data_IF_683276118450
#
_entry.id   IF_683276118450
#
_cell.length_a   1.000
_cell.length_b   1.000
_cell.length_c   1.000
_cell.angle_alpha   90.00
_cell.angle_beta   90.00
_cell.angle_gamma   90.00
#
_symmetry.space_group_name_H-M   'P 1'
#
loop_
_entity.id
_entity.type
_entity.pdbx_description
1 polymer ?
#
# COMPACT_ATOMS: atom_id res chain seq x y z
N UNK A 1 -41.95 33.60 -19.19
CA UNK A 1 -40.84 33.23 -19.14
C UNK A 1 -40.53 32.00 -18.07
N UNK A 2 -40.26 30.75 -18.30
CA UNK A 2 -40.71 29.40 -18.00
C UNK A 2 -39.61 28.85 -16.47
N UNK A 3 -40.37 28.84 -15.51
CA UNK A 3 -39.98 27.75 -14.50
C UNK A 3 -40.19 26.72 -14.65
N UNK A 4 -39.32 26.15 -15.28
CA UNK A 4 -39.40 24.58 -14.68
C UNK A 4 -39.14 23.89 -13.68
N UNK A 5 -40.33 24.36 -13.06
CA UNK A 5 -40.52 22.96 -11.60
C UNK A 5 -40.60 21.49 -11.99
N UNK A 6 -39.53 20.88 -12.15
CA UNK A 6 -39.66 19.73 -12.17
C UNK A 6 -39.82 19.14 -10.58
N UNK A 7 -41.00 19.33 -10.32
CA UNK A 7 -42.30 18.75 -9.35
C UNK A 7 -42.41 16.81 -9.50
N UNK A 8 -41.35 16.45 -8.31
CA UNK A 8 -41.91 15.28 -7.97
C UNK A 8 -40.92 13.82 -7.72
N UNK A 9 -39.75 14.40 -7.58
CA UNK A 9 -38.45 13.05 -7.23
C UNK A 9 -38.06 13.45 -6.29
N UNK A 10 -38.74 12.50 -5.39
CA UNK A 10 -38.08 12.62 -4.19
C UNK A 10 -37.39 11.28 -3.87
N UNK A 11 -35.74 11.44 -4.24
CA UNK A 11 -35.11 10.15 -3.89
C UNK A 11 -35.05 10.20 -2.33
N UNK A 12 -36.28 9.26 -2.09
CA UNK A 12 -36.34 8.27 -0.75
C UNK A 12 -34.85 7.23 -0.97
N UNK A 13 -34.20 7.42 -0.32
CA UNK A 13 -32.63 6.57 0.11
C UNK A 13 -33.50 5.84 0.96
N UNK A 14 -34.05 4.48 0.04
CA UNK A 14 -34.68 3.10 0.89
C UNK A 14 -33.26 2.85 1.96
N UNK A 15 -32.90 2.42 2.68
CA UNK A 15 -32.44 1.85 3.82
C UNK A 15 -31.11 1.62 2.72
N UNK A 16 -30.00 1.95 3.45
CA UNK A 16 -28.54 1.94 3.00
C UNK A 16 -28.34 0.48 2.91
N UNK A 17 -28.42 0.14 1.18
CA UNK A 17 -28.62 -1.35 0.69
C UNK A 17 -27.24 -2.13 0.78
N UNK A 18 -26.17 -1.25 1.24
CA UNK A 18 -24.92 -1.49 1.30
C UNK A 18 -24.96 -2.17 2.97
N UNK A 19 -23.99 -3.58 2.41
CA UNK A 19 -23.76 -3.74 3.82
C UNK A 19 -22.24 -3.59 3.95
N UNK A 20 -22.06 -3.08 5.39
CA UNK A 20 -20.43 -2.48 5.80
C UNK A 20 -19.53 -3.13 6.42
N UNK A 21 -18.02 -2.97 6.16
CA UNK A 21 -17.16 -3.28 7.29
C UNK A 21 -17.08 -2.32 7.86
N UNK A 22 -16.84 -2.19 8.92
CA UNK A 22 -16.23 -1.11 10.06
C UNK A 22 -15.80 -1.11 10.95
N UNK A 23 -14.67 -0.24 11.55
CA UNK A 23 -13.57 -0.58 12.60
C UNK A 23 -12.67 0.59 12.21
N UNK A 24 -11.35 0.41 13.33
CA UNK A 24 -10.33 1.42 12.98
C UNK A 24 -9.04 0.57 12.93
N UNK A 25 -8.39 2.01 12.46
CA UNK A 25 -7.15 1.98 12.06
C UNK A 25 -6.22 2.19 12.90
N UNK A 26 -5.69 1.66 13.54
CA UNK A 26 -5.35 2.79 14.58
C UNK A 26 -3.44 2.23 14.83
N UNK A 27 -2.79 3.17 15.20
CA UNK A 27 -0.99 3.25 15.66
C UNK A 27 -0.90 1.87 16.58
N UNK A 28 0.39 1.69 17.38
CA UNK A 28 0.84 0.70 18.01
C UNK A 28 0.16 0.83 19.56
N UNK A 29 0.15 2.55 19.68
CA UNK A 29 -0.24 3.16 21.01
C UNK A 29 -1.93 3.07 20.95
N UNK A 30 -2.61 2.29 20.18
CA UNK A 30 -4.14 2.71 19.84
C UNK A 30 -4.52 3.93 19.78
N UNK A 31 -3.68 4.99 19.10
CA UNK A 31 -4.37 5.88 18.50
C UNK A 31 -4.71 6.03 17.14
N UNK A 32 -5.90 6.65 16.78
CA UNK A 32 -6.48 6.66 15.42
C UNK A 32 -5.39 7.11 14.17
N UNK A 33 -5.19 6.45 13.39
CA UNK A 33 -4.79 6.69 11.99
C UNK A 33 -6.07 7.11 11.00
N UNK A 34 -5.64 8.67 10.51
CA UNK A 34 -6.53 9.14 9.88
C UNK A 34 -6.27 9.74 8.14
N UNK A 35 -7.05 9.35 7.27
CA UNK A 35 -6.85 9.98 5.75
C UNK A 35 -5.92 8.95 5.30
N UNK A 36 -6.32 7.47 5.65
CA UNK A 36 -6.00 6.19 5.35
C UNK A 36 -6.53 5.45 4.79
N UNK A 37 -6.90 5.56 4.01
CA UNK A 37 -7.17 4.07 2.51
C UNK A 37 -7.14 2.99 3.12
N UNK A 38 -8.68 2.11 3.60
CA UNK A 38 -8.68 1.20 4.30
C UNK A 38 -9.81 0.13 2.97
N UNK A 39 -8.82 -0.72 2.44
CA UNK A 39 -9.30 -1.17 1.23
C UNK A 39 -9.84 -2.81 1.62
N UNK A 40 -11.33 -3.12 1.21
CA UNK A 40 -11.64 -4.31 1.11
C UNK A 40 -11.61 -5.02 -0.50
N UNK A 41 -10.74 -6.10 -0.25
CA UNK A 41 -10.50 -6.85 -1.45
C UNK A 41 -10.90 -7.90 -1.29
N UNK A 42 -11.98 -8.49 -2.64
CA UNK A 42 -12.30 -10.20 -2.88
C UNK A 42 -11.19 -10.10 -3.99
N UNK A 43 -11.80 -11.48 -4.50
CA UNK A 43 -11.33 -11.81 -5.88
C UNK A 43 -11.47 -11.28 -7.54
N UNK A 44 -12.62 -10.38 -7.20
CA UNK A 44 -12.89 -9.73 -8.83
C UNK A 44 -13.32 -8.21 -8.41
N UNK A 45 -13.13 -7.97 -7.41
CA UNK A 45 -13.64 -6.54 -6.88
C UNK A 45 -13.16 -5.88 -5.56
N UNK A 46 -13.47 -4.65 -5.43
CA UNK A 46 -12.65 -3.92 -4.49
C UNK A 46 -13.36 -2.57 -3.89
N UNK A 47 -13.39 -2.36 -2.28
CA UNK A 47 -14.15 -1.44 -2.23
C UNK A 47 -13.29 -0.47 -1.72
N UNK A 48 -13.27 0.99 -0.85
CA UNK A 48 -12.69 1.80 -0.28
C UNK A 48 -12.93 2.71 0.55
N UNK A 49 -12.40 3.14 1.81
CA UNK A 49 -12.96 3.99 2.98
C UNK A 49 -11.99 4.65 3.60
N UNK A 50 -11.75 6.17 3.47
CA UNK A 50 -10.64 6.45 3.63
C UNK A 50 -11.10 6.70 5.68
N UNK A 51 -10.17 6.64 6.44
CA UNK A 51 -10.50 6.64 7.62
C UNK A 51 -10.70 7.77 8.53
N UNK A 52 -11.64 8.48 8.96
CA UNK A 52 -11.78 9.73 9.47
C UNK A 52 -10.79 10.03 10.56
N UNK A 53 -11.33 11.44 11.51
CA UNK A 53 -10.13 12.19 12.12
C UNK A 53 -9.89 11.15 13.55
N UNK A 54 -10.34 9.94 14.14
CA UNK A 54 -10.82 9.34 15.10
C UNK A 54 -10.03 7.76 14.68
N UNK A 55 -9.42 8.00 13.05
CA UNK A 55 -9.43 6.47 12.82
C UNK A 55 -10.07 5.48 12.42
N UNK A 56 -11.55 5.87 12.21
CA UNK A 56 -12.49 5.00 11.84
C UNK A 56 -12.64 5.03 10.03
N UNK A 57 -13.10 3.77 9.79
CA UNK A 57 -13.34 3.53 8.78
C UNK A 57 -14.30 2.67 8.65
N UNK A 58 -15.77 2.82 7.46
CA UNK A 58 -16.66 2.31 7.30
C UNK A 58 -16.84 1.87 5.95
N UNK A 59 -16.25 0.83 4.82
CA UNK A 59 -16.14 0.79 3.69
C UNK A 59 -17.66 -0.14 3.45
N UNK A 60 -18.54 0.76 2.48
CA UNK A 60 -19.52 0.14 2.33
C UNK A 60 -19.58 -0.78 0.53
N UNK A 61 -20.25 -1.89 0.87
CA UNK A 61 -19.73 -2.99 0.26
C UNK A 61 -21.37 -3.13 -0.54
N UNK A 62 -21.29 -3.19 -2.07
CA UNK A 62 -21.72 -3.44 -2.89
C UNK A 62 -22.55 -5.44 -3.16
N UNK A 63 -21.73 -6.03 -2.80
CA UNK A 63 -21.71 -7.52 -2.78
C UNK A 63 -21.16 -8.32 -1.40
N UNK A 64 -21.99 -9.09 -0.81
CA UNK A 64 -21.80 -10.34 0.16
C UNK A 64 -20.59 -11.02 -0.62
N UNK A 65 -19.70 -11.40 0.38
CA UNK A 65 -18.67 -12.20 0.20
C UNK A 65 -17.41 -12.36 1.29
N UNK A 66 -16.17 -12.91 0.60
CA UNK A 66 -15.12 -13.04 1.61
C UNK A 66 -14.06 -12.17 0.78
N UNK A 67 -13.57 -10.90 1.77
CA UNK A 67 -12.71 -10.01 1.61
C UNK A 67 -11.35 -9.74 2.72
N UNK A 68 -10.75 -9.61 1.85
CA UNK A 68 -9.26 -9.30 2.65
C UNK A 68 -8.98 -7.62 3.23
N UNK A 69 -9.01 -7.43 4.34
CA UNK A 69 -8.13 -6.03 4.52
C UNK A 69 -7.15 -5.38 4.24
N UNK A 70 -6.63 -4.15 3.43
CA UNK A 70 -4.86 -3.68 3.08
C UNK A 70 -5.19 -2.35 3.29
N UNK A 71 -4.33 -1.76 3.61
CA UNK A 71 -4.07 -0.49 3.67
C UNK A 71 -2.99 0.18 3.67
N UNK A 72 -2.69 1.66 2.92
CA UNK A 72 -1.22 1.66 2.71
C UNK A 72 -0.50 3.31 3.79
N UNK A 73 0.54 2.77 4.44
CA UNK A 73 0.55 4.25 5.41
C UNK A 73 2.41 4.66 4.61
N UNK A 74 2.28 6.12 4.57
CA UNK A 74 3.68 6.51 4.26
C UNK A 74 4.45 5.09 3.17
N UNK A 75 3.69 4.45 2.28
CA UNK A 75 4.41 3.68 1.93
C UNK A 75 4.74 2.63 2.05
N UNK A 76 4.18 1.94 3.26
CA UNK A 76 4.33 0.27 3.59
C UNK A 76 2.83 -0.05 3.96
N UNK A 77 2.75 -1.26 2.79
CA UNK A 77 1.64 -2.40 2.57
C UNK A 77 1.58 -2.73 4.32
N UNK A 78 0.29 -2.64 4.38
CA UNK A 78 -0.65 -3.84 5.59
C UNK A 78 -1.74 -4.31 5.36
N UNK A 79 -1.45 -5.30 5.98
CA UNK A 79 -3.27 -6.42 5.60
C UNK A 79 -3.47 -6.94 7.00
N UNK A 80 -4.94 -6.66 7.24
CA UNK A 80 -5.25 -6.80 8.37
C UNK A 80 -5.33 -8.49 8.69
N UNK A 81 -4.82 -8.94 10.01
CA UNK A 81 -4.13 -10.16 10.29
C UNK A 81 -5.02 -10.67 11.40
N UNK A 82 -4.76 -11.48 11.96
CA UNK A 82 -5.62 -12.44 13.58
C UNK A 82 -5.29 -11.26 14.37
N UNK A 83 -4.19 -10.56 14.95
CA UNK A 83 -3.83 -9.96 16.00
C UNK A 83 -3.50 -8.82 15.68
N UNK A 84 -4.62 -8.17 14.95
CA UNK A 84 -3.82 -6.67 14.01
C UNK A 84 -3.19 -7.00 12.70
N UNK A 85 -2.81 -5.40 12.37
CA UNK A 85 -1.77 -5.56 11.41
C UNK A 85 -0.50 -6.43 10.84
N UNK A 86 -0.79 -6.29 9.51
CA UNK A 86 0.49 -7.64 9.24
C UNK A 86 1.29 -7.05 8.33
N UNK A 87 2.29 -7.20 8.11
CA UNK A 87 3.00 -6.82 6.87
C UNK A 87 3.05 -7.80 5.49
N UNK A 88 2.88 -9.22 5.54
CA UNK A 88 2.25 -10.54 4.86
C UNK A 88 1.09 -10.64 3.97
N UNK A 89 0.30 -11.10 2.96
CA UNK A 89 -0.40 -11.44 2.25
C UNK A 89 -0.51 -13.01 2.72
N UNK A 90 0.60 -13.99 3.55
CA UNK A 90 0.31 -15.15 3.66
C UNK A 90 -0.58 -14.87 5.36
N UNK A 91 -0.32 -14.21 6.18
CA UNK A 91 -0.88 -13.71 7.05
C UNK A 91 -2.01 -13.15 7.33
N UNK A 92 -2.48 -12.35 5.93
CA UNK A 92 -3.79 -11.57 6.16
C UNK A 92 -5.08 -12.47 6.48
N UNK A 93 -5.90 -12.11 7.13
CA UNK A 93 -7.00 -12.22 7.48
C UNK A 93 -8.45 -12.35 6.78
N UNK A 94 -8.92 -13.14 6.63
CA UNK A 94 -10.40 -12.66 5.82
C UNK A 94 -11.66 -12.43 6.56
N UNK A 95 -12.48 -11.52 5.96
CA UNK A 95 -14.00 -11.23 6.85
C UNK A 95 -14.69 -11.68 5.86
N UNK A 96 -15.28 -12.79 6.25
CA UNK A 96 -16.90 -12.70 5.38
C UNK A 96 -18.01 -12.15 6.19
N UNK A 97 -18.94 -11.34 5.04
CA UNK A 97 -19.92 -10.50 4.50
C UNK A 97 -21.04 -11.34 4.17
N UNK A 98 -22.26 -10.94 4.96
CA UNK A 98 -23.32 -11.85 4.67
C UNK A 98 -24.32 -10.40 4.03
N UNK A 99 -26.05 -10.78 4.55
CA UNK A 99 -26.56 -9.22 4.47
C UNK A 99 -26.56 -8.53 5.62
N UNK A 100 -24.84 -8.66 6.48
CA UNK A 100 -25.33 -8.40 7.92
C UNK A 100 -23.81 -7.64 8.37
N UNK A 101 -23.74 -6.24 8.22
CA UNK A 101 -22.31 -5.88 8.68
C UNK A 101 -21.46 -6.56 9.69
N UNK A 102 -20.34 -5.86 9.54
CA UNK A 102 -19.29 -6.27 10.19
C UNK A 102 -18.61 -5.31 10.60
N UNK A 103 -18.66 -5.28 11.93
CA UNK A 103 -18.13 -4.31 12.79
C UNK A 103 -16.89 -4.64 14.02
N UNK A 104 -16.96 -3.16 14.27
CA UNK A 104 -15.51 -3.18 15.55
C UNK A 104 -14.18 -4.07 15.29
N UNK A 105 -14.00 -4.17 14.28
CA UNK A 105 -12.55 -4.78 13.72
C UNK A 105 -11.43 -3.58 14.10
N UNK A 106 -10.34 -4.51 14.73
CA UNK A 106 -8.99 -3.63 15.09
C UNK A 106 -8.31 -3.59 14.15
N UNK A 107 -7.83 -3.06 13.41
CA UNK A 107 -6.69 -2.82 12.38
C UNK A 107 -5.48 -2.52 13.20
N UNK A 108 -5.13 -2.49 14.14
CA UNK A 108 -3.67 -2.09 14.74
C UNK A 108 -2.69 -2.16 14.48
N UNK A 109 -1.74 -1.10 13.86
CA UNK A 109 -0.09 -1.72 13.87
C UNK A 109 0.51 -1.75 14.81
N UNK A 110 1.41 -3.37 14.83
CA UNK A 110 2.53 -3.55 15.91
C UNK A 110 3.03 -2.89 15.81
N UNK A 111 3.76 -2.88 17.11
CA UNK A 111 5.40 -2.13 17.73
C UNK A 111 6.03 -2.06 16.38
N UNK A 112 6.46 -1.01 16.48
CA UNK A 112 8.09 -0.80 15.09
C UNK A 112 7.78 -1.27 13.72
N UNK A 113 6.15 -1.04 13.35
CA UNK A 113 5.93 -1.65 11.88
C UNK A 113 5.97 -0.04 11.62
N UNK A 114 6.29 -0.03 10.02
CA UNK A 114 6.69 1.60 9.17
C UNK A 114 6.56 2.26 10.03
N UNK A 115 8.04 2.00 11.15
CA UNK A 115 8.78 3.06 11.24
C UNK A 115 10.37 3.44 10.23
N UNK A 116 10.57 1.76 9.99
CA UNK A 116 11.55 1.51 9.38
C UNK A 116 11.73 2.04 7.81
N UNK A 117 12.62 2.81 7.22
CA UNK A 117 12.37 3.93 6.18
C UNK A 117 13.79 3.22 5.18
N UNK A 118 13.25 3.06 3.58
CA UNK A 118 14.26 2.86 2.62
C UNK A 118 14.04 4.13 1.91
N UNK A 119 15.41 5.12 1.67
CA UNK A 119 15.41 6.08 0.66
C UNK A 119 16.52 6.43 -0.19
N UNK A 120 16.29 7.37 -1.47
CA UNK A 120 17.13 7.41 -2.26
C UNK A 120 16.93 7.88 -3.49
N UNK A 121 16.95 7.96 -4.53
CA UNK A 121 16.99 8.45 -5.90
C UNK A 121 16.91 7.56 -7.03
N UNK A 122 15.57 7.83 -7.78
CA UNK A 122 15.39 7.17 -9.03
C UNK A 122 16.02 7.77 -10.51
N UNK A 123 17.13 7.01 -11.12
CA UNK A 123 17.65 7.94 -12.69
C UNK A 123 17.70 6.87 -13.43
N UNK A 124 17.35 7.61 -14.65
CA UNK A 124 17.68 7.11 -16.03
C UNK A 124 19.01 7.10 -16.10
N UNK A 125 19.69 6.15 -17.12
CA UNK A 125 20.83 6.17 -17.66
C UNK A 125 22.15 6.99 -17.43
N UNK A 126 21.09 8.21 -18.15
CA UNK A 126 22.06 9.63 -18.62
C UNK A 126 21.88 10.10 -17.22
N UNK A 127 21.26 10.06 -15.57
CA UNK A 127 21.52 10.43 -14.68
C UNK A 127 20.53 11.33 -14.71
N UNK A 128 19.36 11.63 -15.39
CA UNK A 128 18.34 12.46 -14.69
C UNK A 128 17.49 11.71 -14.01
N UNK A 129 16.51 12.65 -13.06
CA UNK A 129 15.81 11.72 -12.52
C UNK A 129 14.28 11.03 -13.41
N UNK A 130 13.87 10.11 -12.78
CA UNK A 130 12.88 9.12 -13.15
C UNK A 130 11.70 9.15 -12.42
N UNK A 131 10.65 9.40 -12.85
CA UNK A 131 9.51 9.82 -11.57
C UNK A 131 8.16 8.89 -12.08
N UNK A 132 8.47 8.05 -13.31
CA UNK A 132 6.67 6.92 -14.15
C UNK A 132 7.07 5.85 -13.80
N UNK A 133 7.68 5.30 -12.42
CA UNK A 133 7.93 4.11 -12.11
C UNK A 133 7.77 3.60 -10.48
N UNK A 134 6.88 2.85 -9.72
CA UNK A 134 7.11 2.56 -8.46
C UNK A 134 8.47 1.96 -8.19
N UNK A 135 9.20 2.87 -6.98
CA UNK A 135 10.45 2.30 -6.63
C UNK A 135 9.99 1.17 -5.24
N UNK A 136 10.15 0.15 -5.31
CA UNK A 136 9.58 -0.68 -4.30
C UNK A 136 10.54 -1.44 -3.52
N UNK A 137 10.54 -1.87 -2.37
CA UNK A 137 11.05 -3.14 -1.68
C UNK A 137 10.11 -4.22 -1.31
N UNK A 138 10.45 -5.15 -1.18
CA UNK A 138 10.07 -6.65 -0.93
C UNK A 138 10.89 -7.57 -0.53
N UNK A 139 10.64 -7.81 0.71
CA UNK A 139 11.32 -9.15 1.66
C UNK A 139 10.32 -10.05 2.24
N UNK A 140 10.53 -10.84 3.50
CA UNK A 140 10.15 -11.56 3.99
C UNK A 140 8.92 -11.18 5.14
N UNK A 141 9.43 -10.15 5.12
CA UNK A 141 8.41 -9.08 6.29
C UNK A 141 7.73 -7.99 5.45
N UNK A 142 7.59 -8.57 4.65
CA UNK A 142 6.36 -7.56 3.24
C UNK A 142 7.27 -6.97 2.52
N UNK A 143 6.37 -5.81 2.03
CA UNK A 143 6.32 -4.98 0.97
C UNK A 143 6.32 -3.52 1.38
N UNK A 144 7.40 -2.39 0.95
CA UNK A 144 6.78 -1.03 0.91
C UNK A 144 7.07 -0.52 -0.74
N UNK A 145 6.74 0.78 -0.86
CA UNK A 145 7.15 1.17 -2.11
C UNK A 145 6.54 2.74 -2.03
N UNK A 146 7.01 3.51 -2.87
CA UNK A 146 6.98 5.01 -3.39
C UNK A 146 7.06 5.34 -4.84
N UNK A 147 6.28 6.23 -5.09
CA UNK A 147 6.53 7.07 -6.37
C UNK A 147 7.97 7.86 -6.23
N UNK A 148 9.00 8.07 -6.96
CA UNK A 148 9.61 9.11 -7.33
C UNK A 148 9.37 10.10 -7.57
N UNK A 149 9.79 11.33 -6.75
CA UNK A 149 9.00 13.00 -6.67
C UNK A 149 9.67 13.16 -7.91
N UNK A 150 9.30 14.81 -8.64
CA UNK A 150 10.61 15.16 -9.91
C UNK A 150 11.68 15.17 -9.87
N UNK A 151 12.46 15.35 -8.84
CA UNK A 151 13.74 15.28 -8.48
C UNK A 151 14.65 13.74 -8.51
N UNK A 152 13.99 13.16 -8.63
CA UNK A 152 13.51 11.34 -8.50
C UNK A 152 14.09 11.07 -7.53
N UNK A 153 13.62 11.72 -6.12
CA UNK A 153 13.97 10.98 -4.72
C UNK A 153 12.65 10.42 -4.60
N UNK A 154 12.84 9.18 -3.76
CA UNK A 154 11.95 8.11 -3.51
C UNK A 154 12.21 8.19 -1.56
N UNK A 155 11.13 7.64 -1.00
CA UNK A 155 11.29 7.45 0.34
C UNK A 155 10.06 6.53 0.87
N UNK A 156 9.55 5.26 1.20
CA UNK A 156 8.74 4.60 1.91
C UNK A 156 9.21 3.86 3.25
N UNK A 157 8.48 3.58 4.25
CA UNK A 157 8.54 2.83 5.51
C UNK A 157 8.12 1.63 4.76
N UNK A 158 8.85 0.49 5.65
CA UNK A 158 8.78 -0.83 5.70
C UNK A 158 7.89 -1.64 6.81
N UNK A 159 6.96 -2.62 6.65
CA UNK A 159 6.59 -3.31 7.32
C UNK A 159 7.49 -3.69 8.80
N UNK A 160 8.66 -3.89 8.62
CA UNK A 160 9.24 -4.16 9.87
C UNK A 160 10.79 -4.46 9.41
N UNK A 161 11.61 -4.75 10.60
CA UNK A 161 12.70 -5.24 10.34
C UNK A 161 12.82 -6.64 9.44
N UNK A 162 14.17 -6.57 8.27
CA UNK A 162 14.21 -7.31 7.62
C UNK A 162 15.08 -7.95 6.51
N UNK A 163 15.18 -8.82 5.62
CA UNK A 163 16.01 -8.59 4.32
C UNK A 163 15.02 -8.15 3.14
N UNK A 164 15.71 -6.71 2.70
CA UNK A 164 14.83 -6.80 1.69
C UNK A 164 15.52 -6.41 0.16
N UNK A 165 14.80 -7.07 -0.89
CA UNK A 165 15.37 -6.66 -2.44
C UNK A 165 14.56 -5.27 -2.83
N UNK A 166 15.53 -4.00 -3.23
CA UNK A 166 14.92 -3.33 -4.20
C UNK A 166 14.87 -3.22 -5.33
N UNK A 167 13.07 -3.21 -5.90
CA UNK A 167 13.12 -3.46 -7.48
C UNK A 167 12.69 -2.07 -7.87
N UNK A 168 12.15 -2.15 -9.32
CA UNK A 168 11.48 -1.37 -9.68
C UNK A 168 11.18 -1.89 -11.12
N UNK A 169 9.43 -1.61 -11.33
CA UNK A 169 9.23 -2.22 -12.34
C UNK A 169 8.93 -1.37 -13.84
N UNK A 170 9.60 -1.59 -14.99
CA UNK A 170 9.48 -0.77 -16.23
C UNK A 170 8.76 -2.05 -17.51
N UNK A 171 7.71 -1.28 -18.02
CA UNK A 171 6.89 -1.99 -19.08
C UNK A 171 6.97 -3.52 -18.70
N UNK A 172 6.81 -4.04 -17.50
CA UNK A 172 6.38 -5.59 -17.00
C UNK A 172 7.61 -5.84 -16.68
N UNK A 173 9.01 -5.86 -17.07
CA UNK A 173 10.33 -5.93 -16.99
C UNK A 173 10.55 -5.83 -15.05
N UNK A 174 11.09 -6.46 -14.41
CA UNK A 174 11.12 -6.33 -13.08
C UNK A 174 12.60 -6.45 -12.65
N UNK A 175 13.51 -4.95 -12.47
CA UNK A 175 14.72 -4.49 -12.60
C UNK A 175 14.86 -4.46 -11.17
N UNK A 176 16.39 -5.10 -10.77
CA UNK A 176 16.68 -5.07 -9.18
C UNK A 176 17.98 -4.22 -8.75
N UNK A 177 18.16 -3.99 -7.89
CA UNK A 177 19.05 -3.26 -7.35
C UNK A 177 20.30 -3.56 -6.90
N UNK A 178 21.32 -3.48 -7.76
CA UNK A 178 23.01 -4.26 -7.80
C UNK A 178 23.95 -4.05 -7.13
N UNK A 179 23.68 -2.64 -6.34
CA UNK A 179 24.79 -1.86 -5.87
C UNK A 179 25.38 -0.79 -6.37
N UNK A 180 25.64 -0.50 -5.76
CA UNK A 180 26.72 0.99 -6.15
C UNK A 180 26.34 1.62 -7.46
N UNK A 181 24.98 1.92 -7.67
CA UNK A 181 24.57 2.51 -8.17
C UNK A 181 23.49 1.70 -9.60
N UNK A 182 24.47 0.32 -9.79
CA UNK A 182 23.98 -0.47 -11.18
C UNK A 182 22.41 -1.18 -10.62
N UNK A 183 21.69 -1.56 -11.52
CA UNK A 183 20.82 -1.77 -11.84
C UNK A 183 20.97 -3.47 -12.41
N UNK A 184 20.34 -4.36 -11.88
CA UNK A 184 20.70 -5.49 -12.53
C UNK A 184 19.37 -6.88 -13.01
N UNK A 185 19.39 -8.27 -13.24
CA UNK A 185 18.66 -9.02 -12.86
C UNK A 185 17.96 -10.03 -11.36
N UNK A 186 17.04 -10.21 -11.18
CA UNK A 186 17.19 -10.98 -9.66
C UNK A 186 18.68 -11.61 -9.21
N UNK A 187 19.30 -12.24 -10.08
CA UNK A 187 20.23 -12.84 -9.59
C UNK A 187 21.45 -12.31 -9.21
N UNK A 188 21.58 -10.86 -9.61
CA UNK A 188 22.31 -9.84 -9.21
C UNK A 188 22.26 -8.62 -8.12
N UNK A 189 20.95 -9.33 -7.67
CA UNK A 189 20.54 -7.93 -6.88
C UNK A 189 21.35 -8.25 -5.56
N UNK A 190 21.41 -6.89 -4.65
CA UNK A 190 21.96 -6.48 -3.41
C UNK A 190 20.95 -6.94 -2.65
N UNK A 191 20.47 -7.42 -1.45
CA UNK A 191 19.55 -7.48 -0.21
C UNK A 191 20.15 -6.16 0.43
N UNK A 192 19.19 -5.69 1.21
CA UNK A 192 19.40 -4.93 2.79
C UNK A 192 18.81 -5.65 3.81
N UNK A 193 19.57 -5.62 5.01
CA UNK A 193 19.02 -6.23 6.33
C UNK A 193 18.72 -4.88 7.10
N UNK A 194 17.89 -5.06 7.05
CA UNK A 194 17.21 -3.86 8.09
C UNK A 194 16.91 -4.30 9.22
N UNK A 195 17.85 -3.95 10.24
CA UNK A 195 17.13 -4.04 11.98
C UNK A 195 16.77 -2.92 12.86
N UNK A 196 17.74 -2.09 12.58
CA UNK A 196 16.83 -0.87 13.64
C UNK A 196 17.02 0.54 13.27
N UNK A 197 17.46 0.66 11.78
CA UNK A 197 18.17 2.63 10.88
C UNK A 197 17.60 1.89 9.16
N UNK A 198 17.49 3.09 9.24
CA UNK A 198 16.79 3.56 7.83
C UNK A 198 17.91 3.24 6.84
N UNK A 199 17.66 2.82 5.81
CA UNK A 199 18.56 2.58 4.42
C UNK A 199 18.27 3.76 3.72
N UNK A 200 19.21 4.81 3.63
CA UNK A 200 19.65 5.97 3.01
C UNK A 200 20.51 6.44 1.67
N UNK A 201 20.37 6.97 0.64
CA UNK A 201 21.35 7.36 0.01
C UNK A 201 21.46 6.44 -0.95
N UNK A 202 20.33 5.69 -1.29
CA UNK A 202 20.69 4.64 -2.54
C UNK A 202 20.88 5.75 -3.67
N UNK A 203 21.42 5.51 -4.60
CA UNK A 203 21.20 5.90 -5.98
C UNK A 203 20.83 4.80 -6.72
N UNK A 204 19.65 4.40 -7.77
CA UNK A 204 18.97 3.24 -8.34
C UNK A 204 19.34 4.13 -9.55
N UNK A 205 20.22 3.68 -10.52
CA UNK A 205 20.00 3.88 -12.18
C UNK A 205 19.59 2.52 -12.96
N UNK A 206 18.55 2.89 -13.84
CA UNK A 206 18.25 2.20 -14.64
C UNK A 206 19.44 2.01 -16.01
N UNK A 207 19.67 1.04 -16.59
CA UNK A 207 20.45 1.10 -17.80
C UNK A 207 19.18 1.34 -18.80
N UNK A 208 20.18 2.18 -20.11
CA UNK A 208 19.54 2.67 -21.54
C UNK A 208 18.48 1.81 -21.73
N UNK A 209 18.36 0.53 -21.87
CA UNK A 209 17.72 -0.70 -22.08
C UNK A 209 16.84 -1.16 -21.24
N UNK A 210 16.02 -0.91 -20.37
CA UNK A 210 15.12 -1.82 -19.17
C UNK A 210 15.31 -3.05 -19.15
N UNK A 211 14.13 -3.44 -20.53
CA UNK A 211 13.97 -4.85 -20.97
C UNK A 211 15.53 -5.80 -20.93
N UNK A 212 16.54 -5.16 -21.54
CA UNK A 212 17.72 -5.67 -21.82
C UNK A 212 18.17 -7.14 -20.78
N UNK A 213 17.69 -6.22 -19.24
CA UNK A 213 18.04 -7.35 -17.76
C UNK A 213 17.10 -8.36 -17.69
N UNK A 214 16.03 -8.50 -18.20
CA UNK A 214 14.87 -9.27 -17.92
C UNK A 214 14.83 -10.40 -19.04
N UNK A 215 15.54 -10.35 -19.81
CA UNK A 215 15.86 -11.52 -20.88
C UNK A 215 16.59 -12.52 -20.64
#
# INVERSE_FOLDING_TARGET
>A
MTSRDIAGIRFQAEDDPCTRITGWLLDSNGKGIKNVDVNAVADDHRAMDPTDSTGRFSVALTEAGVYGLETWINGCFLYYGNDGATGTLRERKTVSVTEHDVSALLFQLQPDMCTLRISGRLLNADGTPRTDNWVGASGESGRGADWPAEDGTFSFAVPGPGIYDISVTVDGCEIYYAGNGKSGAKSERRSFNITRSDITGIEFRLPEAPASVCN
#
